data_IF_042338393548
#
_entry.id   IF_042338393548
#
_cell.length_a   1.000
_cell.length_b   1.000
_cell.length_c   1.000
_cell.angle_alpha   90.00
_cell.angle_beta   90.00
_cell.angle_gamma   90.00
#
_symmetry.space_group_name_H-M   'P 1'
#
loop_
_entity.id
_entity.type
_entity.pdbx_description
1 polymer ?
#
# COMPACT_ATOMS: atom_id res chain seq x y z
N UNK A 1 6.34 -7.28 34.33
CA UNK A 1 5.34 -6.47 35.28
C UNK A 1 5.72 -7.05 36.99
N UNK A 2 5.93 -6.32 37.74
CA UNK A 2 5.86 -6.68 38.90
C UNK A 2 5.02 -5.93 39.95
N UNK A 3 4.49 -6.99 40.79
CA UNK A 3 3.47 -6.65 41.64
C UNK A 3 3.90 -6.43 43.28
N UNK A 4 3.30 -5.09 43.53
CA UNK A 4 3.59 -4.59 44.93
C UNK A 4 2.85 -5.20 45.79
N UNK A 5 3.26 -4.51 46.95
CA UNK A 5 2.05 -4.92 48.82
C UNK A 5 0.31 -3.94 48.13
N UNK A 6 -0.49 -5.00 48.40
CA UNK A 6 -1.75 -3.97 48.09
C UNK A 6 -1.86 -4.35 46.63
N UNK A 7 -2.74 -2.90 45.97
CA UNK A 7 -2.94 -2.67 44.70
C UNK A 7 -2.21 -2.24 43.60
N UNK A 8 -0.89 -1.77 44.50
CA UNK A 8 0.34 -1.12 43.83
C UNK A 8 1.08 -2.16 42.60
N UNK A 9 1.00 -1.40 41.31
CA UNK A 9 1.13 -2.28 40.19
C UNK A 9 2.42 -1.64 39.39
N UNK A 10 3.55 -2.17 38.81
CA UNK A 10 4.32 -1.62 37.67
C UNK A 10 3.67 -1.61 36.49
N UNK A 11 3.01 -0.87 35.70
CA UNK A 11 2.21 -1.59 34.22
C UNK A 11 2.93 -1.21 33.45
N UNK A 12 2.62 -1.81 32.17
CA UNK A 12 3.09 -1.91 30.95
C UNK A 12 3.59 -0.10 30.25
N UNK A 13 4.40 0.05 29.91
CA UNK A 13 4.33 1.47 29.55
C UNK A 13 3.35 2.00 28.68
N UNK A 14 3.25 0.68 27.53
CA UNK A 14 2.28 0.96 26.41
C UNK A 14 0.66 0.84 26.89
N UNK A 15 0.50 -0.12 28.12
CA UNK A 15 -0.71 -0.46 28.83
C UNK A 15 -1.25 1.48 29.40
N UNK A 16 -0.45 1.74 29.40
CA UNK A 16 -0.32 3.49 30.25
C UNK A 16 -0.67 4.44 29.75
N UNK A 17 -0.16 4.39 28.09
CA UNK A 17 -0.44 4.95 27.01
C UNK A 17 -1.63 4.86 26.81
N UNK A 18 -2.42 3.62 26.44
CA UNK A 18 -3.38 3.23 26.08
C UNK A 18 -4.65 3.75 26.89
N UNK A 19 -4.67 3.41 28.48
CA UNK A 19 -5.14 4.54 29.54
C UNK A 19 -5.28 6.24 29.64
N UNK A 20 -4.22 6.34 29.30
CA UNK A 20 -4.53 7.83 28.71
C UNK A 20 -4.90 8.44 27.88
N UNK A 21 -5.08 7.44 26.42
CA UNK A 21 -5.53 7.69 25.05
C UNK A 21 -7.28 7.31 25.42
N UNK A 22 -7.92 6.61 26.02
CA UNK A 22 -8.93 6.65 26.64
C UNK A 22 -9.57 7.50 27.72
N UNK A 23 -8.89 8.25 28.31
CA UNK A 23 -9.05 8.70 29.85
C UNK A 23 -9.13 7.71 30.57
N UNK A 24 -8.66 6.75 31.12
CA UNK A 24 -9.27 5.18 32.02
C UNK A 24 -8.04 5.17 32.83
N UNK A 25 -8.41 5.34 34.27
CA UNK A 25 -7.82 4.74 35.33
C UNK A 25 -7.57 3.84 35.54
N UNK A 26 -6.24 2.61 35.76
CA UNK A 26 -6.57 1.44 35.88
C UNK A 26 -6.31 0.63 37.72
N UNK A 27 -7.34 0.42 37.59
CA UNK A 27 -7.49 -0.33 39.32
C UNK A 27 -7.15 -1.47 39.16
N UNK A 28 -6.06 -1.93 40.05
CA UNK A 28 -5.75 -3.14 40.25
C UNK A 28 -6.53 -4.08 41.55
N UNK A 29 -6.50 -5.19 41.65
CA UNK A 29 -7.21 -5.65 42.67
C UNK A 29 -5.81 -6.08 43.74
N UNK A 30 -5.68 -6.54 44.96
CA UNK A 30 -5.05 -6.92 45.55
C UNK A 30 -4.93 -8.31 45.35
N UNK A 31 -3.77 -8.86 45.60
CA UNK A 31 -3.75 -10.38 44.97
C UNK A 31 -4.00 -11.20 46.10
N UNK A 32 -4.93 -12.52 45.80
CA UNK A 32 -5.79 -13.48 46.37
C UNK A 32 -7.05 -12.64 47.09
N UNK A 33 -7.16 -11.90 46.52
CA UNK A 33 -8.27 -11.37 47.27
C UNK A 33 -9.85 -11.02 45.96
N UNK A 34 -9.58 -12.28 45.73
CA UNK A 34 -11.31 -12.58 45.13
C UNK A 34 -12.72 -12.13 45.37
N UNK A 35 -12.71 -11.83 46.19
CA UNK A 35 -13.79 -11.07 46.43
C UNK A 35 -14.09 -9.57 46.32
N UNK A 36 -12.67 -8.91 46.10
CA UNK A 36 -12.69 -7.48 45.41
C UNK A 36 -13.16 -7.84 43.70
N UNK A 37 -13.59 -9.00 42.78
CA UNK A 37 -13.95 -9.06 41.60
C UNK A 37 -15.97 -9.56 41.49
N UNK A 38 -16.47 -9.36 42.66
CA UNK A 38 -17.72 -10.46 42.42
C UNK A 38 -18.98 -9.82 41.98
N UNK A 39 -19.13 -8.79 42.00
CA UNK A 39 -20.13 -7.88 40.85
C UNK A 39 -19.56 -8.35 39.39
N UNK A 40 -18.09 -8.47 39.20
CA UNK A 40 -17.70 -8.65 37.45
C UNK A 40 -17.72 -10.20 37.70
N UNK A 41 -17.81 -10.73 37.95
CA UNK A 41 -17.95 -12.26 38.08
C UNK A 41 -19.43 -12.99 37.73
N UNK A 42 -19.98 -12.11 38.39
CA UNK A 42 -21.75 -12.65 38.09
C UNK A 42 -22.27 -12.13 36.80
N UNK A 43 -21.91 -10.75 36.82
CA UNK A 43 -22.20 -10.65 35.60
C UNK A 43 -22.03 -10.83 33.61
N UNK A 44 -20.41 -11.76 34.02
CA UNK A 44 -19.99 -12.70 33.21
C UNK A 44 -20.64 -13.72 33.13
N UNK A 45 -20.98 -14.30 34.41
CA UNK A 45 -21.72 -15.64 34.94
C UNK A 45 -23.49 -15.59 33.87
N UNK A 46 -24.13 -14.16 34.10
CA UNK A 46 -25.02 -13.99 33.76
C UNK A 46 -25.08 -14.06 31.84
N UNK A 47 -24.18 -13.45 31.47
CA UNK A 47 -23.94 -13.44 29.65
C UNK A 47 -23.85 -14.97 28.91
N UNK A 48 -22.37 -15.23 30.23
CA UNK A 48 -22.68 -16.58 29.62
C UNK A 48 -23.46 -17.73 29.53
N UNK A 49 -24.42 -17.44 30.52
CA UNK A 49 -25.58 -18.65 30.81
C UNK A 49 -26.65 -18.20 29.55
N UNK A 50 -27.01 -17.10 29.11
CA UNK A 50 -27.55 -16.55 28.13
C UNK A 50 -27.87 -16.36 27.15
N UNK A 51 -25.88 -15.90 26.75
CA UNK A 51 -26.22 -15.53 25.48
C UNK A 51 -25.47 -17.22 24.74
N UNK A 52 -24.22 -17.70 25.63
CA UNK A 52 -23.86 -18.78 25.24
C UNK A 52 -23.85 -20.26 25.56
N UNK A 53 -25.23 -20.68 26.18
CA UNK A 53 -26.06 -21.94 26.21
C UNK A 53 -27.06 -21.85 25.66
N UNK A 54 -27.28 -22.94 24.82
CA UNK A 54 -26.26 -23.50 24.51
C UNK A 54 -24.94 -22.80 23.44
N UNK A 55 -24.24 -23.50 23.74
CA UNK A 55 -22.89 -22.94 22.61
C UNK A 55 -22.71 -22.83 21.16
N UNK A 56 -23.24 -21.36 20.89
CA UNK A 56 -23.29 -20.84 19.51
C UNK A 56 -22.31 -21.27 18.54
N UNK A 57 -22.48 -21.73 17.15
CA UNK A 57 -20.83 -22.21 16.08
C UNK A 57 -21.49 -20.91 15.27
N UNK A 58 -20.59 -20.20 14.69
CA UNK A 58 -19.82 -19.82 13.99
C UNK A 58 -18.71 -19.65 12.87
N UNK A 59 -18.71 -19.05 11.63
CA UNK A 59 -17.62 -19.53 10.69
C UNK A 59 -16.69 -18.99 10.88
N UNK A 60 -16.58 -17.63 11.68
CA UNK A 60 -15.43 -16.64 12.03
C UNK A 60 -15.79 -15.72 12.91
N UNK A 61 -14.41 -14.86 13.71
CA UNK A 61 -15.08 -14.23 14.91
C UNK A 61 -16.08 -12.89 14.22
N UNK A 62 -16.23 -12.50 12.72
CA UNK A 62 -16.93 -11.19 12.65
C UNK A 62 -17.93 -11.70 12.45
N UNK A 63 -18.55 -12.52 12.19
CA UNK A 63 -19.98 -13.41 12.38
C UNK A 63 -20.29 -13.49 13.71
N UNK A 64 -19.90 -13.81 14.89
CA UNK A 64 -19.75 -13.89 16.58
C UNK A 64 -19.83 -12.74 16.73
N UNK A 65 -19.47 -11.38 16.19
CA UNK A 65 -18.92 -10.43 17.10
C UNK A 65 -20.24 -9.55 17.05
N UNK A 66 -20.63 -9.51 15.59
CA UNK A 66 -22.18 -9.08 15.13
C UNK A 66 -23.01 -9.68 15.51
N UNK A 67 -23.10 -10.60 15.60
CA UNK A 67 -24.10 -11.92 16.81
C UNK A 67 -24.28 -11.35 17.75
N UNK A 68 -23.22 -11.12 18.36
CA UNK A 68 -22.89 -10.29 20.00
C UNK A 68 -23.78 -9.15 20.16
N UNK A 69 -22.88 -8.34 19.18
CA UNK A 69 -23.78 -6.63 19.34
C UNK A 69 -25.11 -6.86 18.97
N UNK A 70 -25.87 -7.47 18.58
CA UNK A 70 -27.52 -7.78 18.48
C UNK A 70 -28.38 -8.44 19.67
N UNK A 71 -27.49 -9.22 19.95
CA UNK A 71 -27.79 -9.50 21.29
C UNK A 71 -27.45 -9.07 22.64
N UNK A 72 -26.68 -8.16 22.25
CA UNK A 72 -26.54 -7.19 23.82
C UNK A 72 -27.34 -5.63 23.52
N UNK A 73 -27.19 -5.92 21.96
CA UNK A 73 -28.44 -4.42 22.49
C UNK A 73 -29.86 -4.87 22.49
N UNK A 74 -30.32 -5.87 21.90
CA UNK A 74 -31.79 -6.46 22.31
C UNK A 74 -31.62 -6.77 23.75
N UNK A 75 -31.15 -7.16 24.34
CA UNK A 75 -30.98 -7.46 26.16
C UNK A 75 -31.30 -6.03 26.26
N UNK A 76 -30.15 -5.18 26.22
CA UNK A 76 -30.26 -3.84 26.70
C UNK A 76 -31.83 -3.12 26.55
N UNK A 77 -32.53 -3.17 25.42
CA UNK A 77 -33.32 -2.73 24.82
C UNK A 77 -34.67 -3.63 25.55
N UNK A 78 -35.07 -4.57 25.95
CA UNK A 78 -35.65 -5.46 26.83
C UNK A 78 -35.74 -5.22 27.88
N UNK A 79 -34.29 -4.95 28.70
CA UNK A 79 -34.37 -5.32 29.91
C UNK A 79 -34.45 -4.17 30.80
N UNK A 80 -35.65 -3.83 32.33
CA UNK A 80 -35.69 -2.80 32.56
C UNK A 80 -34.32 -2.45 33.49
N UNK A 81 -34.12 -1.10 33.72
CA UNK A 81 -32.84 -0.38 35.03
C UNK A 81 -33.47 -0.96 35.97
N UNK A 82 -32.15 -1.37 36.42
CA UNK A 82 -31.80 -2.37 37.95
C UNK A 82 -32.76 -1.03 39.01
N UNK A 83 -32.55 0.39 38.80
CA UNK A 83 -32.86 1.61 40.21
C UNK A 83 -33.97 2.28 39.24
N UNK A 84 -34.03 2.04 38.07
CA UNK A 84 -35.19 3.48 37.56
C UNK A 84 -36.28 2.36 37.22
N UNK A 85 -37.01 2.33 37.71
CA UNK A 85 -38.61 1.68 38.05
C UNK A 85 -39.21 2.39 36.06
N UNK A 86 -39.93 1.02 35.28
CA UNK A 86 -40.12 2.04 34.12
C UNK A 86 -39.50 2.07 32.67
N UNK A 87 -38.16 1.80 33.18
CA UNK A 87 -37.56 2.68 31.76
C UNK A 87 -36.27 1.36 31.60
N UNK A 88 -36.08 0.80 30.36
CA UNK A 88 -34.78 0.14 30.14
C UNK A 88 -33.59 0.91 30.20
N UNK A 89 -32.20 -0.71 30.35
CA UNK A 89 -31.53 -0.61 30.54
C UNK A 89 -31.09 0.46 28.93
N UNK A 90 -31.27 0.34 27.96
CA UNK A 90 -31.19 0.86 26.45
C UNK A 90 -31.51 2.06 26.48
N UNK A 91 -32.92 2.62 27.16
CA UNK A 91 -33.43 4.29 27.09
C UNK A 91 -32.18 5.25 27.94
N UNK A 92 -32.20 4.42 29.42
CA UNK A 92 -30.98 5.12 30.19
C UNK A 92 -29.62 5.67 29.55
N UNK A 93 -28.77 4.48 28.96
CA UNK A 93 -27.93 4.81 28.19
C UNK A 93 -28.07 5.73 27.25
N UNK A 94 -29.11 5.65 26.42
CA UNK A 94 -29.09 6.86 25.44
C UNK A 94 -29.22 8.08 25.84
N UNK A 95 -30.12 8.52 26.74
CA UNK A 95 -30.13 9.70 27.65
C UNK A 95 -28.83 10.01 28.04
N UNK A 96 -27.79 9.03 29.15
CA UNK A 96 -26.42 9.52 28.54
C UNK A 96 -25.57 9.15 28.19
N UNK A 97 -25.91 8.73 26.83
CA UNK A 97 -24.88 8.62 25.29
C UNK A 97 -23.97 10.46 25.83
N UNK A 98 -25.19 11.70 25.78
CA UNK A 98 -24.37 12.89 25.15
C UNK A 98 -23.49 12.96 26.43
N UNK A 99 -23.84 12.64 27.82
CA UNK A 99 -22.57 12.88 28.92
C UNK A 99 -21.26 12.13 28.66
N UNK A 100 -21.06 11.03 28.02
CA UNK A 100 -19.86 10.29 28.05
C UNK A 100 -19.09 10.99 27.40
N UNK A 101 -17.80 10.68 27.66
CA UNK A 101 -16.59 11.39 27.40
C UNK A 101 -16.00 10.47 25.62
N UNK A 102 -16.15 11.84 24.22
CA UNK A 102 -16.22 10.89 22.94
C UNK A 102 -14.96 9.90 22.90
N UNK A 103 -15.54 9.09 22.07
CA UNK A 103 -14.39 8.07 21.29
C UNK A 103 -13.35 8.87 20.40
N UNK A 104 -12.04 8.73 20.89
CA UNK A 104 -10.77 9.60 20.10
C UNK A 104 -10.57 8.46 19.58
N UNK A 105 -11.19 7.46 18.82
CA UNK A 105 -10.44 6.60 17.63
C UNK A 105 -9.58 5.71 18.62
N UNK A 106 -9.20 4.14 17.65
CA UNK A 106 -8.30 3.41 18.38
C UNK A 106 -6.73 3.98 18.50
N UNK A 107 -6.38 3.18 19.68
CA UNK A 107 -5.15 3.19 20.63
C UNK A 107 -4.15 2.33 19.33
N UNK A 108 -3.41 2.82 19.07
CA UNK A 108 -1.97 2.34 18.22
C UNK A 108 -1.22 0.98 19.33
N UNK A 109 -1.99 -0.21 19.52
CA UNK A 109 -1.88 -1.23 20.07
C UNK A 109 -0.94 -2.06 19.69
N UNK A 110 0.52 -1.92 19.21
CA UNK A 110 1.29 -2.91 18.92
C UNK A 110 2.47 -3.96 20.01
N UNK A 111 2.88 -4.54 19.78
CA UNK A 111 3.93 -5.52 20.85
C UNK A 111 5.16 -4.94 19.09
N UNK A 112 6.39 -4.38 20.09
CA UNK A 112 7.58 -4.23 19.43
C UNK A 112 8.94 -5.20 19.89
N UNK A 113 9.20 -5.60 18.64
CA UNK A 113 10.73 -6.52 19.00
C UNK A 113 11.64 -6.06 17.84
N UNK A 114 12.88 -6.16 17.87
CA UNK A 114 13.61 -6.38 16.78
C UNK A 114 14.08 -7.48 16.24
N UNK A 115 14.53 -8.07 15.33
CA UNK A 115 14.40 -9.08 14.56
C UNK A 115 15.65 -9.24 13.37
N UNK A 116 16.24 -10.13 12.97
CA UNK A 116 16.96 -10.58 12.44
C UNK A 116 16.60 -10.86 10.75
N UNK A 117 17.05 -9.85 9.67
CA UNK A 117 16.66 -10.32 8.11
C UNK A 117 17.74 -11.70 7.84
N UNK A 118 16.88 -12.66 7.37
CA UNK A 118 17.63 -13.49 6.61
C UNK A 118 17.93 -13.24 5.20
N UNK A 119 19.09 -14.08 4.91
CA UNK A 119 19.71 -13.54 3.02
C UNK A 119 18.85 -14.01 2.06
N UNK A 120 17.53 -14.84 2.48
CA UNK A 120 16.02 -14.89 1.41
C UNK A 120 14.89 -14.08 1.77
N UNK A 121 15.28 -12.64 2.64
CA UNK A 121 14.15 -12.14 2.52
C UNK A 121 13.43 -12.17 3.70
N UNK A 122 13.55 -13.29 4.61
CA UNK A 122 12.72 -13.61 5.89
C UNK A 122 13.08 -13.04 7.11
N UNK A 123 11.70 -12.76 7.87
CA UNK A 123 11.72 -12.53 9.21
C UNK A 123 11.01 -13.28 10.02
N UNK A 124 11.81 -13.69 11.24
CA UNK A 124 10.97 -14.98 12.09
C UNK A 124 9.89 -14.57 12.88
N UNK A 125 8.80 -14.47 13.20
CA UNK A 125 8.50 -14.10 14.46
C UNK A 125 7.06 -14.73 14.45
N UNK A 126 7.06 -14.91 15.82
CA UNK A 126 5.89 -15.83 16.47
C UNK A 126 5.50 -17.49 15.74
N UNK A 127 6.99 -18.23 15.66
CA UNK A 127 7.28 -19.63 15.02
C UNK A 127 6.64 -19.75 13.38
N UNK A 128 6.79 -18.05 12.81
CA UNK A 128 6.29 -18.28 11.29
C UNK A 128 7.44 -17.56 10.93
N UNK A 129 7.42 -17.69 9.04
CA UNK A 129 8.66 -16.04 8.73
C UNK A 129 7.55 -16.09 7.49
N UNK A 130 7.71 -14.48 7.49
CA UNK A 130 7.11 -13.28 6.69
C UNK A 130 8.21 -12.56 5.88
N UNK A 131 7.96 -12.44 4.65
CA UNK A 131 8.82 -11.73 3.73
C UNK A 131 9.11 -10.31 3.61
N UNK A 132 10.53 -9.83 3.61
CA UNK A 132 10.47 -8.33 3.58
C UNK A 132 11.38 -7.50 2.51
N UNK A 133 11.22 -6.74 2.09
CA UNK A 133 11.35 -6.30 0.90
C UNK A 133 13.19 -6.63 0.61
N UNK A 134 14.26 -6.84 -0.51
CA UNK A 134 14.60 -7.40 -0.91
C UNK A 134 16.42 -6.22 0.00
N UNK A 135 16.16 -4.82 -0.05
CA UNK A 135 16.81 -3.82 0.64
C UNK A 135 16.66 -3.79 2.58
N UNK A 136 16.18 -4.75 2.98
CA UNK A 136 15.90 -4.70 4.29
C UNK A 136 17.15 -5.77 4.74
N UNK A 137 17.50 -6.65 3.83
CA UNK A 137 18.72 -7.69 4.14
C UNK A 137 19.80 -6.88 4.75
N UNK A 138 20.48 -7.68 5.78
CA UNK A 138 21.61 -6.96 6.51
C UNK A 138 21.54 -6.49 7.47
N UNK A 139 20.70 -5.76 7.55
CA UNK A 139 20.38 -5.04 8.69
C UNK A 139 18.89 -5.23 9.92
N UNK A 140 18.72 -5.38 11.46
CA UNK A 140 17.58 -5.55 12.16
C UNK A 140 16.53 -4.98 11.58
N UNK A 141 15.54 -5.36 11.43
CA UNK A 141 14.31 -4.82 11.92
C UNK A 141 13.75 -4.60 12.78
N UNK A 142 12.35 -3.53 12.87
CA UNK A 142 11.51 -3.36 14.29
C UNK A 142 10.13 -4.21 13.46
N UNK A 143 9.73 -5.37 14.44
CA UNK A 143 8.86 -6.28 13.72
C UNK A 143 7.78 -4.74 14.81
N UNK A 144 6.62 -4.55 14.21
CA UNK A 144 5.06 -4.31 15.05
C UNK A 144 4.14 -5.28 14.90
N UNK A 145 3.95 -5.92 15.92
CA UNK A 145 2.82 -6.94 15.92
C UNK A 145 1.76 -6.40 16.42
N UNK A 146 0.56 -6.70 15.80
CA UNK A 146 -0.59 -6.27 15.86
C UNK A 146 -1.30 -7.39 16.12
N UNK A 147 -2.96 -7.23 16.44
CA UNK A 147 -3.87 -8.71 16.65
C UNK A 147 -3.93 -9.38 15.24
N UNK A 148 -4.28 -7.94 14.11
CA UNK A 148 -4.41 -9.47 12.79
C UNK A 148 -3.22 -8.86 12.04
N UNK A 149 -2.34 -8.00 11.95
CA UNK A 149 -1.55 -8.01 11.06
C UNK A 149 0.18 -7.77 11.91
N UNK A 150 1.19 -8.29 10.85
CA UNK A 150 2.91 -7.46 11.24
C UNK A 150 3.17 -6.86 10.41
N UNK A 151 3.72 -5.74 11.04
CA UNK A 151 4.76 -4.64 10.27
C UNK A 151 6.05 -4.56 10.72
N UNK A 152 6.86 -4.80 9.12
CA UNK A 152 8.32 -4.57 9.52
C UNK A 152 9.29 -3.52 8.91
N UNK A 153 9.29 -2.90 10.24
CA UNK A 153 9.99 -1.39 9.67
C UNK A 153 11.45 -1.25 9.96
N UNK A 154 11.98 -0.44 9.23
CA UNK A 154 13.49 -0.31 9.36
C UNK A 154 13.74 1.21 8.72
N UNK A 155 14.65 1.72 9.36
CA UNK A 155 14.94 3.56 9.04
C UNK A 155 14.07 4.36 9.20
N UNK A 156 12.45 3.81 10.22
CA UNK A 156 11.13 4.78 9.60
C UNK A 156 10.84 4.82 8.35
N UNK A 157 10.86 3.54 7.76
CA UNK A 157 10.19 3.16 6.84
C UNK A 157 9.48 1.31 7.03
N UNK A 158 8.17 1.22 6.51
CA UNK A 158 7.69 -0.23 6.85
C UNK A 158 8.40 -1.01 5.38
N UNK A 159 9.18 -1.85 5.57
CA UNK A 159 10.12 -2.77 4.84
C UNK A 159 8.65 -4.14 4.26
N UNK A 160 7.89 -4.36 4.92
CA UNK A 160 7.23 -5.19 4.63
C UNK A 160 5.65 -5.35 5.96
N UNK A 161 4.74 -5.50 5.64
CA UNK A 161 4.06 -6.12 5.87
C UNK A 161 2.67 -6.91 5.72
N UNK A 162 1.89 -7.92 6.28
CA UNK A 162 1.23 -9.18 6.53
C UNK A 162 0.32 -9.30 7.09
N UNK A 163 -0.57 -9.94 7.09
CA UNK A 163 -1.73 -10.38 7.67
C UNK A 163 -1.06 -11.83 8.66
N UNK A 164 -1.62 -11.32 9.94
CA UNK A 164 -0.69 -12.23 11.07
C UNK A 164 -1.26 -13.58 10.90
N UNK A 165 0.20 -14.67 10.61
CA UNK A 165 -0.04 -15.57 10.62
C UNK A 165 -0.18 -16.38 11.86
N UNK A 166 -1.55 -17.11 12.64
CA UNK A 166 -1.31 -17.81 13.76
C UNK A 166 -0.71 -19.29 13.45
N UNK A 167 -0.52 -20.13 14.38
CA UNK A 167 0.43 -21.72 14.08
C UNK A 167 1.92 -21.41 14.26
N UNK A 168 2.15 -22.95 13.92
CA UNK A 168 3.68 -22.93 13.42
C UNK A 168 3.94 -23.01 11.86
N UNK A 169 5.39 -22.76 11.53
CA UNK A 169 6.18 -23.27 10.26
C UNK A 169 5.44 -22.37 9.54
N UNK A 170 4.84 -21.39 9.05
CA UNK A 170 4.31 -20.90 8.33
C UNK A 170 5.10 -19.90 7.34
N UNK A 171 4.91 -19.90 6.00
CA UNK A 171 6.20 -18.96 5.62
C UNK A 171 5.04 -17.94 4.79
N UNK A 172 4.99 -17.09 4.77
CA UNK A 172 4.07 -15.63 4.35
C UNK A 172 5.12 -15.15 3.41
N UNK A 173 4.95 -15.19 1.75
CA UNK A 173 5.91 -14.41 0.86
C UNK A 173 5.01 -13.08 0.52
N UNK A 174 5.18 -12.24 0.30
CA UNK A 174 5.00 -11.25 -0.84
C UNK A 174 6.06 -11.12 -1.65
N UNK A 175 5.58 -11.63 -3.06
CA UNK A 175 6.16 -11.59 -3.88
C UNK A 175 6.85 -10.56 -4.59
N UNK A 176 6.37 -9.48 -4.49
CA UNK A 176 6.82 -7.54 -5.09
C UNK A 176 8.29 -7.72 -3.61
N UNK A 177 8.48 -8.00 -2.70
CA UNK A 177 9.68 -8.05 -1.84
C UNK A 177 11.19 -8.83 -2.59
N UNK A 178 10.85 -9.01 -3.81
CA UNK A 178 11.70 -10.02 -4.13
C UNK A 178 12.24 -9.69 -5.96
N UNK A 179 11.39 -8.63 -6.41
CA UNK A 179 11.31 -7.76 -7.52
C UNK A 179 13.11 -7.07 -7.61
N UNK A 180 13.43 -7.03 -6.50
CA UNK A 180 15.02 -6.25 -6.65
C UNK A 180 15.57 -7.61 -6.84
N UNK A 181 15.55 -8.82 -6.35
CA UNK A 181 16.54 -10.09 -6.30
C UNK A 181 16.38 -10.66 -7.86
N UNK A 182 15.13 -10.67 -8.38
CA UNK A 182 14.83 -11.45 -9.65
C UNK A 182 15.56 -10.28 -10.87
N UNK A 183 15.50 -9.16 -10.55
CA UNK A 183 16.65 -8.50 -11.62
C UNK A 183 18.11 -8.69 -11.74
N UNK A 184 18.33 -8.93 -10.70
CA UNK A 184 19.79 -9.99 -10.71
C UNK A 184 20.08 -11.23 -11.08
N UNK A 185 18.64 -12.16 -10.85
CA UNK A 185 18.84 -13.57 -11.12
C UNK A 185 17.38 -13.87 -11.89
N UNK A 186 16.95 -13.58 -12.93
CA UNK A 186 15.69 -13.69 -13.32
C UNK A 186 15.44 -15.34 -13.43
N UNK A 187 16.31 -16.10 -13.51
CA UNK A 187 15.68 -17.78 -13.44
C UNK A 187 14.91 -18.22 -12.33
N UNK A 188 15.36 -17.50 -11.09
CA UNK A 188 14.63 -17.70 -9.87
C UNK A 188 13.17 -17.42 -10.14
N UNK A 189 12.47 -16.80 -10.96
CA UNK A 189 10.82 -16.60 -11.62
C UNK A 189 10.05 -17.81 -11.40
N UNK A 190 10.83 -18.92 -11.77
CA UNK A 190 10.45 -20.33 -12.26
C UNK A 190 10.50 -20.57 -11.22
N UNK A 191 11.16 -21.12 -10.26
CA UNK A 191 11.27 -22.02 -9.07
C UNK A 191 11.22 -21.81 -7.64
N UNK A 192 11.24 -19.96 -7.58
CA UNK A 192 11.32 -19.28 -6.06
C UNK A 192 9.82 -19.50 -5.45
N UNK A 193 10.09 -19.70 -4.31
CA UNK A 193 9.12 -19.99 -3.55
C UNK A 193 8.26 -18.86 -3.19
N UNK A 194 8.83 -18.04 -3.21
CA UNK A 194 7.99 -16.77 -3.07
C UNK A 194 6.97 -16.95 -4.52
N UNK A 195 7.23 -17.76 -5.75
CA UNK A 195 6.55 -17.31 -7.35
C UNK A 195 5.73 -18.14 -7.41
N UNK A 196 5.55 -19.44 -6.83
CA UNK A 196 4.80 -20.56 -6.85
C UNK A 196 3.15 -20.19 -6.98
N UNK A 197 3.23 -19.62 -5.72
CA UNK A 197 1.04 -19.61 -5.46
C UNK A 197 1.18 -17.95 -6.32
N UNK A 198 2.01 -17.22 -7.14
CA UNK A 198 1.89 -16.24 -6.57
C UNK A 198 0.26 -15.80 -7.81
N UNK A 199 -0.40 -15.59 -7.39
CA UNK A 199 -1.80 -15.16 -7.64
C UNK A 199 -1.08 -13.67 -8.61
N UNK A 200 -0.91 -13.55 -10.11
CA UNK A 200 -0.80 -12.80 -11.15
C UNK A 200 -2.34 -12.61 -11.35
N UNK A 201 -2.37 -11.02 -11.95
CA UNK A 201 -3.48 -11.14 -12.66
C UNK A 201 -3.56 -11.65 -14.29
N UNK A 202 -4.57 -11.29 -14.85
CA UNK A 202 -5.05 -12.48 -15.95
C UNK A 202 -4.07 -12.55 -17.02
N UNK A 203 -4.12 -10.73 -17.74
CA UNK A 203 -3.17 -10.34 -19.13
C UNK A 203 -1.95 -10.66 -18.37
N UNK A 204 -1.32 -10.56 -16.78
CA UNK A 204 0.16 -10.42 -16.64
C UNK A 204 0.57 -11.86 -16.97
N UNK A 205 -0.19 -13.05 -16.48
CA UNK A 205 -0.31 -14.67 -16.21
C UNK A 205 0.03 -14.61 -17.69
N UNK A 206 -1.09 -14.22 -19.03
CA UNK A 206 -0.81 -14.76 -20.05
C UNK A 206 0.38 -13.93 -20.53
N UNK A 207 0.56 -13.08 -20.70
CA UNK A 207 2.39 -12.47 -20.77
C UNK A 207 3.42 -13.16 -20.58
N UNK A 208 3.17 -14.21 -19.43
CA UNK A 208 4.19 -14.55 -18.91
C UNK A 208 4.39 -15.59 -19.09
N UNK A 209 3.35 -16.81 -19.70
CA UNK A 209 2.79 -17.99 -20.65
C UNK A 209 3.73 -17.58 -21.98
N UNK A 210 3.34 -16.43 -22.59
CA UNK A 210 3.78 -16.08 -23.84
C UNK A 210 5.45 -16.28 -24.14
N UNK A 211 5.71 -15.27 -23.14
CA UNK A 211 7.26 -14.87 -22.94
C UNK A 211 7.95 -16.21 -22.71
N UNK A 212 7.51 -17.42 -21.52
CA UNK A 212 8.31 -18.10 -21.44
C UNK A 212 8.54 -19.37 -22.36
N UNK A 213 8.34 -18.97 -23.62
CA UNK A 213 8.61 -19.32 -24.27
C UNK A 213 9.45 -19.11 -25.79
N UNK A 214 9.71 -17.81 -25.22
CA UNK A 214 10.96 -17.34 -25.91
C UNK A 214 12.14 -16.95 -25.32
N UNK A 215 13.39 -16.74 -26.24
CA UNK A 215 14.76 -16.34 -25.39
C UNK A 215 14.47 -15.30 -24.66
N UNK A 216 15.23 -15.44 -23.44
CA UNK A 216 15.36 -13.97 -22.55
C UNK A 216 13.75 -13.78 -21.88
N UNK A 217 12.53 -14.68 -22.20
CA UNK A 217 11.63 -13.88 -21.77
C UNK A 217 11.42 -13.66 -20.29
N UNK A 218 12.18 -14.78 -19.42
CA UNK A 218 11.98 -14.47 -18.46
C UNK A 218 12.60 -12.82 -17.49
N UNK A 219 13.64 -12.37 -18.64
CA UNK A 219 14.27 -10.94 -17.99
C UNK A 219 13.01 -10.12 -18.49
N UNK A 220 12.34 -10.45 -19.56
CA UNK A 220 11.55 -9.62 -20.51
C UNK A 220 10.34 -9.38 -18.96
N UNK A 221 9.85 -10.59 -18.73
CA UNK A 221 9.11 -10.73 -17.48
C UNK A 221 9.92 -9.87 -16.34
N UNK A 222 10.70 -10.18 -15.85
CA UNK A 222 10.99 -9.37 -14.80
C UNK A 222 11.51 -7.62 -14.68
N UNK A 223 11.24 -7.67 -16.13
CA UNK A 223 11.22 -5.51 -16.50
C UNK A 223 9.87 -5.29 -16.26
N UNK A 224 9.13 -6.10 -16.84
CA UNK A 224 7.30 -6.19 -16.41
C UNK A 224 6.98 -6.14 -15.13
N UNK A 225 7.44 -7.10 -14.32
CA UNK A 225 7.09 -7.11 -13.31
C UNK A 225 7.82 -6.01 -12.68
N UNK A 226 8.95 -5.27 -12.61
CA UNK A 226 9.86 -4.07 -12.24
C UNK A 226 8.61 -2.60 -12.24
N UNK A 227 8.20 -3.00 -13.45
CA UNK A 227 7.35 -1.68 -13.37
C UNK A 227 6.58 -1.86 -12.68
N UNK A 228 5.57 -2.88 -11.79
CA UNK A 228 4.69 -2.78 -10.62
C UNK A 228 5.25 -2.18 -9.45
N UNK A 229 6.60 -1.72 -9.00
CA UNK A 229 6.67 -1.27 -8.01
C UNK A 229 6.82 0.46 -8.39
N UNK A 230 6.39 1.01 -9.43
CA UNK A 230 6.04 2.42 -10.16
C UNK A 230 4.96 2.43 -10.53
N UNK A 231 4.09 1.78 -11.22
CA UNK A 231 3.05 1.92 -12.20
C UNK A 231 2.05 1.30 -11.02
N UNK A 232 2.31 0.69 -9.87
CA UNK A 232 1.17 -0.37 -9.48
C UNK A 232 0.79 -1.31 -10.28
N UNK A 233 -0.01 -2.50 -9.64
CA UNK A 233 0.09 -3.74 -10.03
C UNK A 233 -0.94 -3.85 -10.99
N UNK A 234 -2.41 -2.65 -10.80
CA UNK A 234 -3.44 -2.44 -11.67
C UNK A 234 -2.78 -2.07 -13.52
N UNK A 235 -2.26 -1.07 -13.03
CA UNK A 235 -2.06 -0.34 -14.20
C UNK A 235 -1.10 -0.73 -15.44
N UNK A 236 0.00 -2.00 -14.90
CA UNK A 236 0.76 -3.14 -15.21
C UNK A 236 0.01 -3.90 -16.18
N UNK A 237 -1.38 -4.73 -14.87
CA UNK A 237 -2.11 -5.37 -16.01
C UNK A 237 -2.74 -4.70 -17.52
N UNK A 238 -3.52 -3.79 -16.93
CA UNK A 238 -3.92 -3.24 -18.02
C UNK A 238 -3.36 -2.51 -19.22
N UNK A 239 -1.87 -2.03 -19.05
CA UNK A 239 -0.93 -2.34 -20.20
C UNK A 239 -0.34 -3.83 -20.64
N UNK A 240 -0.72 -4.88 -19.44
CA UNK A 240 -0.49 -6.34 -20.27
C UNK A 240 -1.95 -6.48 -21.35
N UNK A 241 -3.23 -6.37 -20.54
CA UNK A 241 -4.45 -6.40 -21.44
C UNK A 241 -3.77 -5.66 -23.05
N UNK A 242 -3.82 -4.62 -23.20
CA UNK A 242 -3.75 -3.26 -24.46
C UNK A 242 -3.02 -4.35 -25.05
N UNK A 243 -1.31 -5.13 -24.56
CA UNK A 243 -0.13 -5.09 -25.92
C UNK A 243 -1.32 -6.75 -26.14
N UNK A 244 -1.31 -7.29 -24.94
CA UNK A 244 -2.15 -8.85 -25.90
C UNK A 244 -3.24 -8.70 -26.84
N UNK A 245 -3.52 -7.33 -26.82
CA UNK A 245 -5.09 -7.43 -27.84
C UNK A 245 -4.30 -6.67 -29.52
N UNK A 246 -3.18 -5.64 -28.96
CA UNK A 246 -2.75 -5.66 -30.19
C UNK A 246 -1.91 -7.19 -30.99
N UNK A 247 -1.63 -8.38 -30.40
CA UNK A 247 -0.80 -9.50 -30.51
C UNK A 247 0.22 -9.64 -29.85
N UNK A 248 0.90 -8.58 -29.31
CA UNK A 248 2.05 -8.01 -28.43
C UNK A 248 2.38 -8.49 -27.03
N UNK A 249 3.50 -9.11 -26.62
CA UNK A 249 3.86 -9.39 -25.74
C UNK A 249 5.58 -9.08 -25.06
N UNK A 250 6.39 -8.24 -25.76
CA UNK A 250 7.57 -7.87 -25.01
C UNK A 250 7.41 -6.54 -24.32
N UNK A 251 8.04 -6.72 -23.35
CA UNK A 251 8.53 -5.93 -22.34
C UNK A 251 8.44 -4.10 -22.73
N UNK A 252 9.03 -4.10 -24.14
CA UNK A 252 9.55 -2.87 -24.73
C UNK A 252 8.03 -1.96 -24.92
N UNK A 253 7.52 -3.18 -25.35
CA UNK A 253 5.82 -2.24 -26.01
C UNK A 253 5.16 -1.91 -24.10
N UNK A 254 4.95 -3.16 -23.61
CA UNK A 254 4.25 -2.83 -22.36
C UNK A 254 4.75 -1.44 -21.45
N UNK A 255 6.03 -1.72 -21.26
CA UNK A 255 6.68 -0.10 -20.98
C UNK A 255 6.20 1.03 -21.44
N UNK A 256 6.32 1.23 -23.09
CA UNK A 256 6.18 2.07 -23.42
C UNK A 256 4.10 2.29 -23.45
N UNK A 257 3.20 1.66 -23.25
CA UNK A 257 2.24 1.69 -23.13
C UNK A 257 2.10 2.33 -21.95
N UNK A 258 2.56 1.79 -20.40
CA UNK A 258 3.00 2.46 -19.32
C UNK A 258 3.69 3.81 -19.55
N UNK A 259 4.15 4.50 -19.84
CA UNK A 259 4.62 5.55 -20.11
C UNK A 259 4.06 6.33 -20.73
N UNK A 260 3.65 5.90 -21.84
CA UNK A 260 2.61 6.78 -22.80
C UNK A 260 1.32 7.39 -21.46
N UNK A 261 0.86 6.24 -20.57
CA UNK A 261 -0.09 7.05 -19.62
C UNK A 261 0.32 7.71 -18.97
N UNK A 262 1.77 7.79 -18.43
CA UNK A 262 2.42 9.02 -17.54
C UNK A 262 2.38 10.44 -18.05
N UNK A 263 2.47 10.21 -19.21
CA UNK A 263 2.91 11.53 -20.07
C UNK A 263 1.82 12.39 -19.88
N UNK A 264 1.99 13.62 -19.12
CA UNK A 264 1.23 14.68 -18.57
C UNK A 264 0.13 15.06 -20.37
N UNK A 265 -1.10 15.55 -20.09
CA UNK A 265 -1.68 15.91 -21.26
C UNK A 265 -0.96 16.38 -21.89
N UNK A 266 -0.96 17.38 -23.37
CA UNK A 266 -0.47 17.64 -24.02
C UNK A 266 -0.94 19.17 -23.78
N UNK A 267 0.04 19.97 -23.95
CA UNK A 267 -0.37 21.33 -23.46
C UNK A 267 -1.19 21.60 -24.78
N UNK A 268 -2.25 22.88 -24.23
CA UNK A 268 -3.20 23.68 -24.99
C UNK A 268 -2.01 23.70 -26.66
N UNK A 269 -2.98 23.38 -27.74
CA UNK A 269 -2.39 23.99 -28.78
C UNK A 269 -3.04 25.45 -28.74
N UNK A 270 -1.55 26.59 -28.82
CA UNK A 270 -1.63 27.80 -28.58
C UNK A 270 -2.70 28.57 -29.27
N UNK A 271 -3.41 28.69 -30.34
CA UNK A 271 -3.93 29.42 -31.61
C UNK A 271 -2.88 30.38 -31.91
N UNK A 272 -2.02 29.83 -32.77
CA UNK A 272 -1.06 30.70 -33.32
C UNK A 272 -1.39 32.22 -34.02
N UNK A 273 -1.14 33.31 -33.79
CA UNK A 273 -2.16 34.51 -33.72
C UNK A 273 -1.74 34.70 -35.46
N UNK A 274 -2.80 35.56 -36.02
CA UNK A 274 -1.98 35.11 -37.47
C UNK A 274 -0.76 36.34 -37.83
N UNK A 275 -0.62 37.24 -36.60
CA UNK A 275 0.68 38.01 -37.10
C UNK A 275 1.66 37.18 -36.97
N UNK A 276 1.75 35.92 -36.45
CA UNK A 276 2.86 34.79 -36.87
C UNK A 276 2.90 33.96 -37.93
N UNK A 277 1.85 34.05 -39.07
CA UNK A 277 1.56 33.55 -39.54
C UNK A 277 3.01 33.83 -40.58
N UNK A 278 3.82 33.31 -41.29
CA UNK A 278 5.13 33.39 -42.14
C UNK A 278 4.12 33.97 -43.49
N UNK A 279 5.16 35.31 -43.70
CA UNK A 279 4.44 35.74 -45.03
C UNK A 279 4.96 35.08 -46.18
N UNK A 280 6.43 34.49 -45.41
CA UNK A 280 7.17 33.41 -46.17
C UNK A 280 7.14 32.34 -45.91
N UNK A 281 6.85 31.20 -46.61
CA UNK A 281 6.32 29.74 -46.23
C UNK A 281 7.64 29.22 -46.57
N UNK A 282 8.63 28.29 -45.38
CA UNK A 282 9.82 28.10 -45.80
C UNK A 282 9.11 26.71 -46.87
N UNK A 283 9.73 26.68 -48.03
CA UNK A 283 9.97 25.47 -49.10
C UNK A 283 10.89 24.55 -48.73
N UNK A 284 9.92 23.15 -48.41
CA UNK A 284 10.79 22.26 -48.02
C UNK A 284 11.43 21.39 -48.69
N UNK A 285 12.18 22.28 -49.78
CA UNK A 285 13.42 21.40 -50.88
C UNK A 285 14.31 20.85 -50.28
N UNK A 286 14.64 19.83 -50.09
CA UNK A 286 15.73 18.71 -50.22
C UNK A 286 16.71 18.86 -51.45
N UNK A 287 16.52 19.05 -52.24
CA UNK A 287 17.37 19.74 -53.75
C UNK A 287 18.45 20.70 -53.15
N UNK A 288 18.21 21.71 -52.67
CA UNK A 288 18.86 22.85 -51.79
C UNK A 288 20.36 22.00 -51.32
N UNK A 289 20.42 20.86 -50.85
CA UNK A 289 21.50 19.98 -50.64
C UNK A 289 22.41 19.90 -52.06
N UNK A 290 21.86 19.37 -52.72
CA UNK A 290 22.46 18.98 -53.82
C UNK A 290 23.20 20.18 -54.84
N UNK A 291 22.80 20.96 -54.25
CA UNK A 291 24.12 22.39 -54.90
C UNK A 291 24.98 22.91 -54.25
N UNK A 292 25.49 22.18 -52.95
CA UNK A 292 26.33 21.92 -52.08
C UNK A 292 27.72 20.79 -52.63
N UNK A 293 27.24 19.77 -53.61
CA UNK A 293 27.87 18.82 -54.24
C UNK A 293 28.59 19.16 -55.35
N UNK A 294 28.40 20.03 -55.95
CA UNK A 294 28.77 20.73 -57.03
C UNK A 294 30.21 20.98 -56.55
N UNK A 295 31.33 20.78 -57.87
CA UNK A 295 32.98 21.03 -57.43
C UNK A 295 32.85 22.84 -57.47
N UNK A 296 32.18 23.52 -58.18
CA UNK A 296 32.76 25.52 -58.41
C UNK A 296 32.14 26.08 -57.11
N UNK A 297 32.26 25.92 -56.04
CA UNK A 297 31.96 26.88 -55.15
C UNK A 297 33.22 27.97 -55.69
N UNK A 298 32.98 28.90 -55.76
CA UNK A 298 34.17 30.18 -55.74
C UNK A 298 33.81 31.03 -57.08
N UNK A 299 32.64 31.51 -57.31
CA UNK A 299 32.37 33.27 -58.25
C UNK A 299 30.96 33.40 -57.75
N UNK A 300 30.86 34.18 -57.32
CA UNK A 300 29.52 35.27 -56.90
C UNK A 300 29.76 35.60 -58.06
N UNK A 301 28.73 35.60 -59.70
CA UNK A 301 28.56 36.84 -61.17
C UNK A 301 27.48 37.00 -60.27
N UNK A 302 27.24 38.58 -59.61
CA UNK A 302 26.45 39.11 -59.32
C UNK A 302 26.52 40.40 -59.08
N UNK A 303 25.80 41.59 -59.82
CA UNK A 303 26.14 42.67 -60.30
C UNK A 303 26.45 43.18 -58.76
N UNK A 304 26.86 43.81 -58.20
CA UNK A 304 26.94 44.99 -56.75
C UNK A 304 26.42 45.61 -56.08
N UNK A 305 26.09 45.32 -55.23
CA UNK A 305 25.23 46.54 -54.37
C UNK A 305 25.99 46.20 -52.86
N UNK A 306 26.79 46.74 -53.17
CA UNK A 306 27.89 46.85 -51.50
C UNK A 306 27.03 48.45 -51.29
N UNK A 307 26.05 48.23 -50.37
CA UNK A 307 25.38 49.12 -49.83
C UNK A 307 25.96 48.80 -48.34
N UNK A 308 26.26 49.77 -47.67
CA UNK A 308 26.12 49.31 -46.02
C UNK A 308 24.43 48.47 -46.20
N UNK A 309 24.80 47.97 -44.63
CA UNK A 309 23.21 46.74 -44.12
C UNK A 309 22.83 48.26 -42.98
N UNK A 310 22.08 49.10 -43.48
CA UNK A 310 21.77 50.48 -42.91
C UNK A 310 19.75 48.97 -42.23
N UNK A 311 20.35 48.39 -40.69
CA UNK A 311 19.22 48.49 -40.08
C UNK A 311 17.87 49.40 -40.08
N UNK A 312 16.93 49.22 -40.59
CA UNK A 312 15.90 49.99 -40.30
C UNK A 312 14.79 49.74 -39.55
N UNK A 313 15.42 50.26 -38.47
CA UNK A 313 14.42 50.64 -37.23
C UNK A 313 13.27 51.24 -37.71
N UNK A 314 12.46 50.12 -38.07
CA UNK A 314 11.00 51.35 -37.73
C UNK A 314 10.38 51.91 -36.75
N UNK A 315 11.01 52.85 -35.86
CA UNK A 315 10.24 53.96 -35.23
C UNK A 315 9.09 54.59 -35.86
N UNK A 316 8.32 53.72 -35.79
CA UNK A 316 6.92 54.36 -36.17
C UNK A 316 5.84 54.39 -34.94
N UNK A 317 5.80 55.47 -34.14
CA UNK A 317 4.75 55.71 -33.05
C UNK A 317 3.31 55.48 -33.22
N UNK A 318 2.72 54.71 -32.51
CA UNK A 318 1.36 54.71 -31.94
C UNK A 318 0.38 53.18 -32.64
#
# INVERSE_FOLDING_TARGET
>A
DTIFVGKDRAYNRRFQQMCGHYLVEPVACTPASGWEKGQVENQVGVIRRRLFVPRPRFRNYAELNAWLEDRCVAWAKAHPHPELPGQTVWEVFEAERPSLVPYVGPFDGFHAVPASVSKTCLVRFDNNRYSVEAKAVGRPVEIRAYAERVEFWQDGQIVGQHTRAFGRNKAVYDPLHYIPVLARKPGALRNGAPFKEWDLPSAMRRVQRKLGRVPNGDRQMVEILGAVLIDGLDAVEAACAEALTEGVHSADVILNILARRREPAPPLTIATPDALRLACEPVADCGRYDSLRRPDHGKIAGAGRDGPAEALRDEGSL
#
